data_IF_688246212211
#
_entry.id   IF_688246212211
#
_cell.length_a   1.000
_cell.length_b   1.000
_cell.length_c   1.000
_cell.angle_alpha   90.00
_cell.angle_beta   90.00
_cell.angle_gamma   90.00
#
_symmetry.space_group_name_H-M   'P 1'
#
loop_
_entity.id
_entity.type
_entity.pdbx_description
1 polymer ?
#
# COMPACT_ATOMS: atom_id res chain seq x y z
N UNK A 1 -22.66 12.03 3.28
CA UNK A 1 -21.67 10.91 2.56
C UNK A 1 -20.97 11.14 1.41
N UNK A 2 -19.91 11.64 1.78
CA UNK A 2 -18.76 12.15 0.97
C UNK A 2 -19.19 11.15 -0.73
N UNK A 3 -18.91 11.94 -2.07
CA UNK A 3 -19.39 10.49 -2.91
C UNK A 3 -18.60 10.12 -3.24
N UNK A 4 -18.52 8.55 -3.21
CA UNK A 4 -17.65 6.80 -3.90
C UNK A 4 -16.33 7.81 -4.74
N UNK A 5 -15.63 7.52 -4.80
CA UNK A 5 -14.48 7.46 -5.74
C UNK A 5 -14.48 6.76 -6.69
N UNK A 6 -15.07 6.68 -7.77
CA UNK A 6 -14.50 5.68 -8.94
C UNK A 6 -13.30 5.13 -9.23
N UNK A 7 -13.54 4.10 -9.07
CA UNK A 7 -12.33 3.49 -9.95
C UNK A 7 -11.83 3.45 -11.24
N UNK A 8 -10.61 3.93 -11.56
CA UNK A 8 -10.14 4.26 -12.74
C UNK A 8 -8.95 3.23 -13.22
N UNK A 9 -8.57 3.08 -14.72
CA UNK A 9 -7.75 2.89 -15.28
C UNK A 9 -6.72 3.83 -15.66
N UNK A 10 -5.21 3.85 -15.16
CA UNK A 10 -4.42 5.01 -15.56
C UNK A 10 -3.16 4.27 -16.47
N UNK A 11 -2.63 5.24 -17.49
CA UNK A 11 -1.45 4.72 -18.22
C UNK A 11 -0.55 5.88 -17.79
N UNK A 12 -0.42 6.52 -16.72
CA UNK A 12 0.41 7.70 -16.48
C UNK A 12 1.67 6.79 -15.80
N UNK A 13 2.58 7.18 -15.90
CA UNK A 13 3.41 6.23 -15.04
C UNK A 13 3.37 7.01 -13.79
N UNK A 14 3.82 5.90 -12.48
CA UNK A 14 3.57 6.12 -10.87
C UNK A 14 4.66 5.51 -10.63
N UNK A 15 5.52 5.84 -9.68
CA UNK A 15 6.76 5.29 -9.18
C UNK A 15 6.26 5.88 -7.72
N UNK A 16 6.97 4.82 -6.59
CA UNK A 16 7.35 5.11 -5.14
C UNK A 16 8.73 4.65 -5.02
N UNK A 17 9.57 5.16 -3.92
CA UNK A 17 10.54 4.59 -3.64
C UNK A 17 10.28 4.56 -2.01
N UNK A 18 10.16 3.53 -1.49
CA UNK A 18 9.99 3.08 0.15
C UNK A 18 11.36 2.63 0.71
N UNK A 19 10.78 2.65 2.38
CA UNK A 19 12.05 1.90 2.99
C UNK A 19 11.08 1.25 4.19
N UNK A 20 11.43 0.43 4.34
CA UNK A 20 10.59 -0.89 5.39
C UNK A 20 10.94 -2.22 5.45
N UNK A 21 10.48 -2.53 5.79
CA UNK A 21 10.38 -4.16 6.05
C UNK A 21 9.56 -5.13 5.32
N UNK A 22 9.83 -6.49 5.07
CA UNK A 22 9.36 -7.63 4.00
C UNK A 22 9.74 -8.70 5.26
N UNK A 23 8.36 -9.46 4.76
CA UNK A 23 8.22 -10.64 5.42
C UNK A 23 7.06 -11.45 4.41
N UNK A 24 7.51 -12.93 4.76
CA UNK A 24 6.74 -14.00 4.21
C UNK A 24 5.25 -13.91 4.51
N UNK A 25 3.75 -13.59 4.00
CA UNK A 25 2.62 -13.66 4.82
C UNK A 25 2.03 -15.72 5.18
N UNK A 26 1.79 -15.36 6.36
CA UNK A 26 1.67 -16.78 6.44
C UNK A 26 -0.36 -16.90 6.57
N UNK A 27 -0.63 -17.86 5.29
CA UNK A 27 -1.69 -18.09 5.05
C UNK A 27 -2.83 -18.38 5.68
N UNK A 28 -2.05 -19.16 7.20
CA UNK A 28 -2.88 -19.15 8.30
C UNK A 28 -3.53 -18.08 9.08
N UNK A 29 -2.83 -16.86 8.56
CA UNK A 29 -3.55 -15.87 9.65
C UNK A 29 -4.21 -15.00 8.65
N UNK A 30 -4.60 -13.38 9.51
CA UNK A 30 -4.95 -12.29 8.54
C UNK A 30 -3.89 -12.00 7.82
N UNK A 31 -4.21 -10.73 6.95
CA UNK A 31 -2.37 -10.28 6.48
C UNK A 31 -2.48 -8.81 7.26
N UNK A 32 -3.72 -8.38 7.93
CA UNK A 32 -3.62 -7.42 8.83
C UNK A 32 -2.70 -7.83 9.72
N UNK A 33 -2.26 -9.01 10.77
CA UNK A 33 -1.48 -9.02 11.40
C UNK A 33 -0.09 -9.03 11.07
N UNK A 34 0.56 -9.75 9.70
CA UNK A 34 1.19 -9.59 9.05
C UNK A 34 1.92 -8.42 9.08
N UNK A 35 1.21 -7.02 8.43
CA UNK A 35 0.92 -5.62 8.48
C UNK A 35 1.69 -5.41 9.40
N UNK A 36 0.79 -5.57 10.83
CA UNK A 36 0.85 -4.65 11.87
C UNK A 36 2.60 -4.80 12.15
N UNK A 37 2.77 -6.16 12.05
CA UNK A 37 4.06 -6.16 12.67
C UNK A 37 5.37 -5.98 11.76
N UNK A 38 5.44 -5.69 10.57
CA UNK A 38 5.83 -4.96 9.62
C UNK A 38 5.98 -3.53 10.08
N UNK A 39 4.90 -2.74 10.29
CA UNK A 39 4.68 -1.49 10.53
C UNK A 39 5.50 -1.34 11.79
N UNK A 40 4.71 -1.95 13.05
CA UNK A 40 5.60 -1.91 14.54
C UNK A 40 7.66 -1.85 13.93
N UNK A 41 7.78 -2.56 12.79
CA UNK A 41 9.22 -2.50 13.01
C UNK A 41 9.70 -1.35 12.36
N UNK A 42 9.10 -1.11 11.22
CA UNK A 42 9.58 0.13 10.11
C UNK A 42 9.16 1.55 12.02
N UNK A 43 8.63 1.90 12.22
CA UNK A 43 8.16 2.86 13.10
C UNK A 43 9.04 2.68 14.66
N UNK A 44 9.61 1.39 14.57
CA UNK A 44 10.67 1.39 15.46
C UNK A 44 11.68 2.07 15.59
N UNK A 45 12.35 1.36 14.45
CA UNK A 45 13.56 2.24 13.52
C UNK A 45 12.82 4.00 12.92
N UNK A 46 12.73 4.34 12.68
CA UNK A 46 12.05 5.70 12.34
C UNK A 46 12.07 6.57 13.52
N UNK A 47 11.59 6.29 14.97
CA UNK A 47 11.61 6.75 15.91
C UNK A 47 13.03 6.56 16.43
N UNK A 48 13.83 5.40 16.63
CA UNK A 48 14.92 5.45 17.40
C UNK A 48 16.24 5.78 16.94
N UNK A 49 15.99 6.27 15.56
CA UNK A 49 16.94 6.79 14.83
C UNK A 49 16.38 8.36 14.45
N UNK A 50 15.36 8.82 14.43
CA UNK A 50 14.73 10.25 14.49
C UNK A 50 14.66 10.77 13.01
N UNK A 51 14.46 9.71 12.24
CA UNK A 51 14.47 9.37 10.69
C UNK A 51 13.15 10.26 9.78
N UNK A 52 13.58 11.80 9.23
CA UNK A 52 12.54 12.40 8.61
C UNK A 52 11.74 11.57 7.39
N UNK A 53 10.28 11.26 7.49
CA UNK A 53 9.54 10.97 6.94
C UNK A 53 8.21 11.66 6.54
N UNK A 54 7.84 10.85 5.76
CA UNK A 54 6.43 11.60 5.11
C UNK A 54 4.93 11.35 5.82
N UNK A 55 4.98 9.76 6.64
CA UNK A 55 4.20 9.69 7.52
C UNK A 55 3.19 9.11 6.59
N UNK A 56 3.11 8.52 5.88
CA UNK A 56 2.19 7.67 4.71
C UNK A 56 2.90 6.45 4.81
N UNK A 57 2.32 5.08 5.49
CA UNK A 57 1.97 4.33 5.42
C UNK A 57 1.75 3.70 3.93
N UNK A 58 2.47 2.66 3.54
CA UNK A 58 2.48 1.85 1.91
C UNK A 58 2.44 0.35 2.48
N UNK A 59 1.79 -0.61 2.15
CA UNK A 59 2.01 -1.65 1.58
C UNK A 59 1.72 -2.26 0.62
N UNK A 60 3.25 -3.50 0.00
CA UNK A 60 3.26 -3.85 -1.03
C UNK A 60 3.22 -4.96 -0.64
N UNK A 61 2.44 -6.12 -1.92
CA UNK A 61 1.96 -7.13 -1.82
C UNK A 61 3.01 -8.02 -3.16
N UNK A 62 3.63 -8.78 -3.30
CA UNK A 62 4.45 -9.81 -4.10
C UNK A 62 4.08 -11.01 -4.27
N UNK A 63 5.02 -11.40 -5.55
CA UNK A 63 4.97 -12.77 -5.90
C UNK A 63 5.38 -13.68 -3.96
N UNK A 64 4.83 -14.39 -4.35
CA UNK A 64 5.26 -15.96 -3.14
C UNK A 64 4.79 -15.38 -1.88
N UNK A 65 3.93 -14.68 -2.10
CA UNK A 65 2.96 -13.95 -0.47
C UNK A 65 3.90 -13.07 -0.01
N UNK A 66 4.81 -12.66 -0.42
CA UNK A 66 5.78 -11.67 0.39
C UNK A 66 4.94 -10.03 0.36
N UNK A 67 5.01 -9.78 1.59
CA UNK A 67 4.61 -8.64 1.85
C UNK A 67 5.88 -7.51 2.44
N UNK A 68 5.64 -6.61 1.55
CA UNK A 68 6.62 -5.34 2.28
C UNK A 68 5.75 -3.89 2.49
N UNK A 69 6.25 -3.57 4.23
CA UNK A 69 5.18 -2.46 4.94
C UNK A 69 6.56 -1.33 4.48
N UNK A 70 6.39 -0.25 4.35
CA UNK A 70 7.18 1.09 4.45
C UNK A 70 6.36 2.14 4.65
N UNK A 71 7.57 3.26 3.86
CA UNK A 71 7.23 5.12 4.66
C UNK A 71 8.26 5.19 3.26
N UNK A 72 7.34 6.59 3.05
CA UNK A 72 8.44 7.64 2.61
C UNK A 72 9.03 8.28 3.55
N UNK A 73 10.48 8.32 3.18
CA UNK A 73 11.60 8.94 4.02
C UNK A 73 12.09 10.46 3.14
N UNK A 74 12.06 11.62 3.80
CA UNK A 74 12.56 12.66 3.20
C UNK A 74 14.13 12.49 2.85
N UNK A 75 14.70 11.74 3.50
CA UNK A 75 16.21 11.41 3.47
C UNK A 75 16.41 9.54 3.70
N UNK A 76 17.26 9.51 2.94
CA UNK A 76 17.32 7.73 2.94
C UNK A 76 18.25 7.88 3.99
N UNK A 77 17.37 6.35 5.15
CA UNK A 77 18.66 5.90 6.30
C UNK A 77 19.54 5.88 6.35
N UNK A 78 21.16 5.47 7.03
CA UNK A 78 22.18 5.83 7.07
C UNK A 78 22.40 3.76 6.78
N UNK A 79 23.72 3.50 6.00
CA UNK A 79 23.57 2.25 5.34
C UNK A 79 23.37 0.84 6.03
N UNK A 80 23.62 1.20 7.39
CA UNK A 80 23.30 0.44 8.73
C UNK A 80 21.75 -0.15 9.22
N UNK A 81 20.44 1.15 8.42
CA UNK A 81 19.36 0.99 8.93
C UNK A 81 18.93 -0.64 8.93
N UNK A 82 17.84 -1.17 9.27
CA UNK A 82 17.21 -1.93 9.22
C UNK A 82 15.90 -1.85 7.95
N UNK A 83 15.72 -0.68 7.70
CA UNK A 83 14.81 -0.56 6.58
C UNK A 83 15.18 -0.41 5.33
N UNK A 84 15.02 -1.76 4.30
CA UNK A 84 15.32 -1.27 3.06
C UNK A 84 14.66 -0.98 2.37
N UNK A 85 15.54 -0.18 1.50
CA UNK A 85 15.02 0.41 -0.20
C UNK A 85 14.28 -0.30 -0.91
N UNK A 86 12.99 0.07 -1.15
CA UNK A 86 12.49 -0.77 -1.98
C UNK A 86 11.96 0.37 -3.40
N UNK A 87 12.08 0.57 -4.65
CA UNK A 87 11.46 0.88 -6.06
C UNK A 87 10.27 0.16 -6.03
N UNK A 88 9.22 0.77 -6.40
CA UNK A 88 7.89 0.52 -7.01
C UNK A 88 7.87 1.17 -8.65
N UNK A 89 7.46 0.96 -9.69
CA UNK A 89 7.08 1.52 -10.81
C UNK A 89 5.89 1.09 -11.32
N UNK A 90 4.99 1.58 -11.50
CA UNK A 90 3.70 0.70 -12.60
C UNK A 90 3.86 1.97 -13.59
N UNK A 91 3.91 0.84 -14.86
CA UNK A 91 3.26 1.86 -16.16
C UNK A 91 2.28 2.25 -16.63
N UNK A 92 1.15 0.89 -15.99
CA UNK A 92 -0.30 1.06 -16.29
C UNK A 92 -0.60 0.16 -14.57
N UNK A 93 -1.76 0.67 -14.41
CA UNK A 93 -2.49 0.60 -13.08
C UNK A 93 -3.77 0.77 -13.08
N UNK A 94 -4.55 -0.01 -12.33
CA UNK A 94 -6.46 0.41 -11.95
C UNK A 94 -5.59 1.11 -10.85
N UNK A 95 -6.58 2.00 -10.42
CA UNK A 95 -6.58 2.83 -9.56
C UNK A 95 -7.87 3.20 -8.40
N UNK A 96 -8.08 2.73 -7.21
CA UNK A 96 -9.40 3.18 -6.08
C UNK A 96 -8.85 3.57 -5.14
N UNK A 97 -9.63 4.64 -4.71
CA UNK A 97 -9.54 5.46 -3.49
C UNK A 97 -10.84 5.16 -2.76
N UNK A 98 -10.66 4.19 -1.44
CA UNK A 98 -11.73 3.88 -0.34
C UNK A 98 -11.67 5.05 0.43
N UNK A 99 -12.53 5.07 1.18
CA UNK A 99 -12.83 6.41 2.12
C UNK A 99 -13.98 5.56 3.19
N UNK A 100 -13.41 5.43 4.19
CA UNK A 100 -13.93 4.60 5.39
C UNK A 100 -13.42 3.78 6.38
N UNK A 101 -14.02 2.67 7.25
CA UNK A 101 -13.66 1.62 7.83
C UNK A 101 -12.75 0.81 6.45
N UNK A 102 -11.72 0.31 7.10
CA UNK A 102 -10.92 -0.82 6.47
C UNK A 102 -11.45 -2.22 6.00
N UNK A 103 -12.50 -2.25 7.03
CA UNK A 103 -14.21 -3.52 6.62
C UNK A 103 -14.31 -3.51 5.63
N UNK A 104 -14.31 -2.48 4.71
CA UNK A 104 -15.21 -2.28 3.29
C UNK A 104 -14.37 -2.23 2.41
N UNK A 105 -12.99 -2.18 2.50
CA UNK A 105 -12.11 -2.04 1.41
C UNK A 105 -12.54 -3.24 0.53
N UNK A 106 -13.06 -4.47 0.77
CA UNK A 106 -13.50 -5.40 0.03
C UNK A 106 -14.49 -4.35 -1.57
N UNK A 107 -15.59 -3.78 -0.67
CA UNK A 107 -16.01 -3.19 -1.78
C UNK A 107 -15.47 -2.85 -2.84
N UNK A 108 -14.19 -1.95 -2.48
CA UNK A 108 -13.71 -0.67 -3.72
C UNK A 108 -12.69 -1.91 -4.46
N UNK A 109 -12.00 -2.73 -3.91
CA UNK A 109 -11.33 -4.18 -4.57
C UNK A 109 -12.79 -4.57 -5.49
N UNK A 110 -13.57 -4.62 -4.77
CA UNK A 110 -14.71 -5.57 -6.25
C UNK A 110 -14.64 -4.78 -6.99
N UNK A 111 -15.12 -3.15 -7.33
CA UNK A 111 -15.28 -2.18 -8.31
C UNK A 111 -14.20 -2.23 -9.28
N UNK A 112 -12.69 -2.61 -8.42
CA UNK A 112 -11.66 -2.25 -9.33
C UNK A 112 -11.45 -3.81 -10.09
N UNK A 113 -12.16 -4.77 -10.06
CA UNK A 113 -11.55 -5.88 -10.09
C UNK A 113 -12.84 -6.01 -11.58
N UNK A 114 -14.19 -5.12 -11.34
CA UNK A 114 -15.35 -5.29 -12.24
C UNK A 114 -14.47 -4.37 -13.44
N UNK A 115 -14.22 -3.30 -13.12
CA UNK A 115 -13.15 -1.70 -14.34
C UNK A 115 -12.32 -3.16 -15.04
N UNK A 116 -11.46 -3.72 -14.50
CA UNK A 116 -10.49 -4.37 -14.92
C UNK A 116 -10.60 -5.42 -15.71
N UNK A 117 -11.98 -5.71 -15.49
CA UNK A 117 -12.71 -7.27 -16.45
C UNK A 117 -13.35 -6.51 -17.38
N UNK A 118 -14.00 -5.43 -16.93
CA UNK A 118 -14.45 -4.74 -18.20
C UNK A 118 -13.86 -3.97 -19.09
N UNK A 119 -12.27 -4.12 -18.76
CA UNK A 119 -11.67 -3.33 -19.69
C UNK A 119 -10.94 -4.23 -20.58
N UNK A 120 -11.15 -5.74 -20.09
CA UNK A 120 -10.21 -6.60 -20.66
C UNK A 120 -8.89 -6.66 -20.56
N UNK A 121 -8.14 -6.20 -19.24
CA UNK A 121 -6.88 -6.10 -18.62
C UNK A 121 -6.88 -7.07 -17.59
N UNK A 122 -5.15 -7.37 -17.23
CA UNK A 122 -4.90 -8.53 -16.64
C UNK A 122 -4.25 -7.98 -15.25
N UNK A 123 -4.83 -8.38 -13.96
CA UNK A 123 -3.98 -7.88 -12.88
C UNK A 123 -2.28 -8.70 -12.49
N UNK A 124 -1.19 -7.86 -12.36
CA UNK A 124 -0.39 -7.86 -11.59
C UNK A 124 0.13 -7.88 -10.72
N UNK A 125 0.90 -8.51 -9.93
CA UNK A 125 1.88 -8.02 -8.81
C UNK A 125 2.91 -7.09 -9.63
N UNK A 126 2.92 -5.89 -8.51
CA UNK A 126 2.95 -5.92 -7.27
C UNK A 126 1.24 -5.09 -7.24
N UNK A 127 0.29 -5.22 -5.89
CA UNK A 127 -0.66 -4.82 -5.38
C UNK A 127 0.05 -3.91 -4.04
N UNK A 128 -0.35 -2.47 -4.12
CA UNK A 128 0.20 -1.41 -3.51
C UNK A 128 -1.30 -0.87 -2.73
N UNK A 129 -0.98 -0.51 -1.59
CA UNK A 129 -2.23 -0.14 -0.71
C UNK A 129 -1.23 1.52 0.22
N UNK A 130 -1.68 2.23 -0.09
CA UNK A 130 -1.53 3.79 0.41
C UNK A 130 -2.16 4.23 1.74
N UNK A 131 -2.04 4.18 2.84
CA UNK A 131 -2.71 4.66 3.89
C UNK A 131 -2.57 6.09 4.30
N UNK A 132 -4.03 7.06 4.13
CA UNK A 132 -3.90 8.12 4.53
C UNK A 132 -3.14 8.70 5.83
N UNK A 133 -3.66 9.61 6.38
CA UNK A 133 -3.37 9.81 7.89
C UNK A 133 -3.97 9.43 8.40
N UNK A 134 -3.89 8.77 9.64
CA UNK A 134 -4.56 8.20 10.73
C UNK A 134 -5.73 9.13 11.32
N UNK A 135 -7.10 9.01 11.33
CA UNK A 135 -8.35 9.74 12.15
C UNK A 135 -8.73 8.51 12.94
N UNK A 136 -9.25 9.32 13.88
CA UNK A 136 -10.22 8.61 15.17
C UNK A 136 -11.43 8.25 14.60
N UNK A 137 -11.68 9.24 13.65
CA UNK A 137 -13.28 8.70 12.96
C UNK A 137 -13.21 7.34 11.66
N UNK A 138 -13.05 6.72 11.65
CA UNK A 138 -12.82 5.36 10.71
C UNK A 138 -13.89 5.97 9.17
N UNK A 139 -14.42 6.24 9.61
CA UNK A 139 -15.46 6.79 8.43
C UNK A 139 -14.70 7.70 7.13
N UNK A 140 -13.35 8.26 7.74
CA UNK A 140 -12.81 9.14 7.22
C UNK A 140 -11.29 8.78 6.87
N UNK A 141 -11.08 7.22 7.60
CA UNK A 141 -9.48 7.06 6.75
C UNK A 141 -9.70 6.74 5.21
N UNK A 142 -8.49 7.03 5.10
CA UNK A 142 -8.53 6.81 3.32
C UNK A 142 -6.99 5.97 3.34
N UNK A 143 -7.98 4.76 2.34
CA UNK A 143 -6.53 4.21 1.29
C UNK A 143 -6.78 4.37 0.34
N UNK A 144 -5.55 4.50 -0.50
CA UNK A 144 -5.52 4.51 -2.26
C UNK A 144 -5.32 3.05 -2.42
N UNK A 145 -5.95 2.49 -3.73
CA UNK A 145 -5.23 1.05 -3.88
C UNK A 145 -4.97 1.23 -5.30
N UNK A 146 -3.94 0.49 -5.98
CA UNK A 146 -3.13 0.29 -7.11
C UNK A 146 -3.11 -0.86 -7.22
N UNK A 147 -3.42 -1.91 -8.51
CA UNK A 147 -3.20 -3.20 -9.13
C UNK A 147 -2.50 -2.59 -10.26
N UNK A 148 -1.36 -3.25 -10.32
CA UNK A 148 -0.39 -3.28 -11.27
C UNK A 148 -1.22 -3.72 -12.71
N UNK A 149 -1.09 -3.43 -13.93
CA UNK A 149 -1.75 -3.91 -14.79
C UNK A 149 -1.15 -4.25 -15.98
N UNK A 150 -1.46 -5.50 -16.72
CA UNK A 150 -0.23 -5.42 -18.35
C UNK A 150 -0.89 -6.32 -19.43
#
# INVERSE_FOLDING_TARGET
MEPMVEPVIKTERKAFTLFGCSKAHDPGKPYSETIFELFDQVWHEVRSNELAHKGINHVVYEQGNMVFAGIELVTPPEENSVLKKKDVVLEKYAYGKHIGPYSELDVTYRRMDALVQAAGEHKELPLIEVYGHWNEDESKLETEIFHNLI
#
